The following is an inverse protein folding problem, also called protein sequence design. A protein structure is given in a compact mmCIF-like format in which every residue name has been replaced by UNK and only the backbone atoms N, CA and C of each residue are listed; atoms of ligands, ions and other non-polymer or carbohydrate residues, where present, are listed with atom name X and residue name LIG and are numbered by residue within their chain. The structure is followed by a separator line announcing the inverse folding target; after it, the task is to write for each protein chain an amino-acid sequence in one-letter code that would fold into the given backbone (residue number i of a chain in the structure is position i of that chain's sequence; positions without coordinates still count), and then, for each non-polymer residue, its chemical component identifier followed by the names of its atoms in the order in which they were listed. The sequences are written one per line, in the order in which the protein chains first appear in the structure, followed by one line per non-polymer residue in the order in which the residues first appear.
data_IF_043968641151
#
_entry.id   IF_043968641151
#
_cell.length_a   1.000
_cell.length_b   1.000
_cell.length_c   1.000
_cell.angle_alpha   90.00
_cell.angle_beta   90.00
_cell.angle_gamma   90.00
#
_symmetry.space_group_name_H-M   'P 1'
#
loop_
_entity.id
_entity.type
_entity.pdbx_description
1 polymer ?
#
# COMPACT_ATOMS: atom_id res chain seq x y z
N UNK A 1 8.00 -4.69 -5.46
CA UNK A 1 6.64 -4.61 -5.06
C UNK A 1 6.04 -6.32 -5.65
N UNK A 2 5.07 -6.53 -3.77
CA UNK A 2 4.54 -7.53 -4.15
C UNK A 2 3.11 -7.22 -3.63
N UNK A 3 1.97 -7.87 -4.62
CA UNK A 3 0.91 -7.31 -4.49
C UNK A 3 0.27 -9.18 -4.47
N UNK A 4 -1.00 -9.15 -3.92
CA UNK A 4 -1.89 -10.33 -3.79
C UNK A 4 -3.13 -10.10 -3.58
N UNK A 5 -3.84 -11.32 -5.13
CA UNK A 5 -5.02 -10.93 -5.13
C UNK A 5 -6.33 -12.24 -4.70
N UNK A 6 -6.37 -11.54 -3.57
CA UNK A 6 -6.96 -12.73 -3.04
C UNK A 6 -8.48 -12.79 -3.21
N UNK A 7 -9.09 -13.98 -3.71
CA UNK A 7 -10.43 -14.40 -4.21
C UNK A 7 -11.43 -14.48 -2.69
N UNK A 8 -12.61 -14.11 -2.45
CA UNK A 8 -12.75 -14.42 -1.61
C UNK A 8 -14.51 -15.41 -1.64
N UNK A 9 -14.76 -15.08 -3.15
CA UNK A 9 -15.43 -16.05 -3.98
C UNK A 9 -15.07 -17.40 -4.26
N UNK A 10 -13.83 -17.76 -4.41
CA UNK A 10 -13.47 -19.28 -4.41
C UNK A 10 -13.87 -20.15 -3.62
N UNK A 11 -13.19 -21.69 -4.23
CA UNK A 11 -13.59 -22.78 -3.20
C UNK A 11 -12.54 -22.85 -2.19
N UNK A 12 -12.03 -22.04 -1.86
CA UNK A 12 -11.00 -22.06 -0.55
C UNK A 12 -11.10 -20.62 0.37
N UNK A 13 -11.35 -20.98 0.94
CA UNK A 13 -11.68 -20.09 2.35
C UNK A 13 -10.12 -19.25 2.28
N UNK A 14 -10.39 -18.27 2.03
CA UNK A 14 -8.98 -16.76 2.09
C UNK A 14 -8.52 -16.95 2.99
N UNK A 15 -9.26 -16.74 4.45
CA UNK A 15 -8.56 -16.89 5.71
C UNK A 15 -7.49 -17.77 6.30
N UNK A 16 -7.57 -18.93 5.56
CA UNK A 16 -6.63 -19.91 5.76
C UNK A 16 -5.67 -20.19 4.83
N UNK A 17 -6.39 -19.53 3.36
CA UNK A 17 -5.03 -19.14 2.28
C UNK A 17 -3.93 -18.37 2.67
N UNK A 18 -4.42 -17.15 3.67
CA UNK A 18 -3.78 -16.70 3.57
C UNK A 18 -3.01 -16.35 4.77
N UNK A 19 -3.36 -17.56 5.70
CA UNK A 19 -2.28 -18.10 7.07
C UNK A 19 -1.02 -18.84 6.46
N UNK A 20 -1.18 -19.79 5.81
CA UNK A 20 -0.77 -20.70 4.79
C UNK A 20 0.45 -20.00 4.19
N UNK A 21 0.15 -18.96 3.42
CA UNK A 21 0.69 -18.30 2.40
C UNK A 21 1.99 -17.24 3.17
N UNK A 22 1.77 -16.61 4.16
CA UNK A 22 2.60 -15.81 4.86
C UNK A 22 2.29 -15.21 6.30
N UNK A 23 2.84 -14.83 7.37
CA UNK A 23 2.30 -13.96 8.95
C UNK A 23 2.17 -13.20 7.73
N UNK A 24 2.54 -12.31 7.33
CA UNK A 24 1.74 -10.88 6.62
C UNK A 24 0.62 -10.58 6.52
N UNK A 25 0.52 -11.37 5.05
CA UNK A 25 -0.64 -11.61 4.88
C UNK A 25 -1.98 -12.11 6.24
N UNK A 26 -1.57 -13.03 7.03
CA UNK A 26 -2.54 -13.59 7.85
C UNK A 26 -2.24 -12.58 8.65
N UNK A 27 -1.33 -11.87 9.20
CA UNK A 27 -1.90 -10.63 10.06
C UNK A 27 -3.64 -9.52 9.80
N UNK A 28 -3.18 -9.13 7.69
CA UNK A 28 -4.61 -8.77 7.65
C UNK A 28 -5.67 -9.43 7.58
N UNK A 29 -5.85 -10.59 7.43
CA UNK A 29 -6.65 -11.68 7.38
C UNK A 29 -7.49 -11.61 8.81
N UNK A 30 -6.59 -11.64 9.97
CA UNK A 30 -7.36 -11.30 11.19
C UNK A 30 -8.22 -10.09 11.26
N UNK A 31 -7.67 -9.52 10.64
CA UNK A 31 -8.46 -8.10 10.96
C UNK A 31 -9.65 -8.20 10.24
N UNK A 32 -9.55 -8.45 9.15
CA UNK A 32 -10.67 -7.90 8.07
C UNK A 32 -11.63 -9.15 7.30
N UNK A 33 -11.36 -10.43 7.83
CA UNK A 33 -11.86 -11.42 6.94
C UNK A 33 -12.47 -12.14 8.21
N UNK A 34 -13.64 -13.01 7.98
CA UNK A 34 -14.33 -13.68 9.36
C UNK A 34 -13.54 -15.03 8.92
N UNK A 35 -13.14 -15.92 9.97
CA UNK A 35 -12.48 -17.16 9.74
C UNK A 35 -13.23 -18.20 9.09
N UNK A 36 -14.68 -18.22 9.62
CA UNK A 36 -15.43 -19.39 9.28
C UNK A 36 -15.96 -19.50 7.36
N UNK A 37 -16.24 -18.13 7.27
CA UNK A 37 -16.99 -17.69 5.74
C UNK A 37 -15.36 -17.17 4.89
N UNK A 38 -14.42 -16.86 5.47
CA UNK A 38 -13.55 -16.45 4.71
C UNK A 38 -13.61 -15.27 3.84
N UNK A 39 -14.93 -14.60 3.84
CA UNK A 39 -15.30 -13.50 3.62
C UNK A 39 -15.09 -12.34 4.26
N UNK A 40 -15.18 -11.19 3.70
CA UNK A 40 -15.20 -9.53 4.94
C UNK A 40 -15.60 -9.57 5.95
N UNK A 41 -15.49 -9.46 7.04
CA UNK A 41 -16.64 -9.35 8.37
C UNK A 41 -17.52 -8.04 7.73
N UNK A 42 -18.67 -8.11 8.41
CA UNK A 42 -19.50 -7.42 8.29
C UNK A 42 -19.19 -6.06 8.47
N UNK A 43 -18.07 -5.60 9.54
CA UNK A 43 -18.07 -4.09 10.13
C UNK A 43 -17.51 -3.74 8.81
N UNK A 44 -16.37 -4.71 8.21
CA UNK A 44 -15.29 -4.44 6.86
C UNK A 44 -16.15 -3.76 5.97
N UNK A 45 -17.19 -5.43 5.62
CA UNK A 45 -18.30 -4.78 4.79
C UNK A 45 -19.59 -4.01 4.55
N UNK A 46 -19.39 -3.18 5.82
CA UNK A 46 -20.73 -1.91 5.97
C UNK A 46 -19.76 -0.52 5.64
N UNK A 47 -18.15 -0.72 5.74
CA UNK A 47 -17.03 0.80 5.69
C UNK A 47 -17.27 0.42 3.98
N UNK A 48 -17.60 -0.51 2.98
CA UNK A 48 -17.11 -0.80 1.99
C UNK A 48 -18.00 -0.73 0.77
N UNK A 49 -18.13 0.00 -0.10
CA UNK A 49 -18.78 -0.01 -1.16
C UNK A 49 -18.58 -1.56 -1.89
N UNK A 50 -20.20 -1.98 -2.49
CA UNK A 50 -20.46 -2.91 -3.05
C UNK A 50 -20.12 -2.83 -4.27
N UNK A 51 -18.62 -2.70 -5.24
CA UNK A 51 -17.74 -3.13 -6.07
C UNK A 51 -17.24 -4.01 -6.95
N UNK A 52 -16.67 -5.03 -6.25
CA UNK A 52 -16.23 -6.11 -6.13
C UNK A 52 -16.08 -6.85 -5.21
N UNK A 53 -15.90 -8.13 -5.49
CA UNK A 53 -15.78 -9.11 -4.16
C UNK A 53 -14.45 -10.03 -3.80
N UNK A 54 -13.06 -9.22 -4.41
CA UNK A 54 -11.75 -9.75 -4.24
C UNK A 54 -11.45 -8.69 -3.03
N UNK A 55 -10.23 -9.14 -2.68
CA UNK A 55 -9.37 -8.45 -1.76
C UNK A 55 -8.10 -7.90 -2.41
N UNK A 56 -7.82 -6.81 -2.83
CA UNK A 56 -6.18 -6.59 -2.77
C UNK A 56 -5.17 -6.51 -1.92
N UNK A 57 -4.29 -7.23 -1.74
CA UNK A 57 -3.24 -6.48 -0.87
C UNK A 57 -1.91 -6.39 -1.29
N UNK A 58 -1.54 -5.38 -0.27
CA UNK A 58 -0.43 -4.33 -1.14
C UNK A 58 0.61 -4.62 0.39
N UNK A 59 1.21 -6.35 0.06
CA UNK A 59 2.52 -6.91 0.85
C UNK A 59 4.07 -5.93 1.06
N UNK A 60 4.34 -6.08 -0.43
CA UNK A 60 5.83 -5.29 0.27
C UNK A 60 5.68 -4.66 -0.91
N UNK A 61 6.86 -3.09 -0.80
CA UNK A 61 7.50 -2.11 -1.62
C UNK A 61 8.88 -1.87 -1.30
N UNK A 62 9.34 -2.24 -1.96
CA UNK A 62 10.97 -1.66 -2.24
C UNK A 62 11.10 -0.65 -2.78
N UNK A 63 12.14 0.20 -2.66
CA UNK A 63 12.90 1.08 -3.52
C UNK A 63 14.47 0.88 -3.11
N UNK A 64 14.89 0.65 -4.34
CA UNK A 64 16.96 0.55 -4.27
C UNK A 64 17.04 1.93 -3.44
N UNK A 65 18.53 1.59 -2.61
CA UNK A 65 18.20 3.44 -1.89
C UNK A 65 18.68 4.05 -2.77
N UNK A 66 19.28 4.67 -4.22
CA UNK A 66 19.06 5.74 -4.62
C UNK A 66 17.92 6.38 -4.81
N UNK A 67 16.82 5.70 -5.00
CA UNK A 67 15.42 5.92 -5.28
C UNK A 67 14.83 6.21 -4.02
N UNK A 68 14.92 5.90 -2.72
CA UNK A 68 14.44 6.34 -1.38
C UNK A 68 14.29 7.77 -1.19
N UNK A 69 13.30 8.44 -0.42
CA UNK A 69 13.42 9.77 -0.12
C UNK A 69 12.61 10.88 -1.01
N UNK A 70 12.55 10.21 -2.84
CA UNK A 70 12.30 11.38 -3.47
C UNK A 70 10.65 11.12 -3.49
N UNK A 71 10.12 10.40 -2.90
CA UNK A 71 8.21 10.13 -3.11
C UNK A 71 7.83 8.92 -3.68
N UNK A 72 8.75 8.72 -4.89
CA UNK A 72 8.64 8.03 -5.92
C UNK A 72 7.71 6.46 -5.18
N UNK A 73 8.35 5.90 -3.94
CA UNK A 73 7.00 4.57 -3.63
C UNK A 73 6.13 5.08 -3.55
N UNK A 74 5.11 6.33 -3.23
CA UNK A 74 3.70 6.48 -3.17
C UNK A 74 3.18 6.74 -4.98
N UNK A 75 4.04 6.95 -5.92
CA UNK A 75 3.58 7.41 -6.91
C UNK A 75 3.59 6.15 -7.52
N UNK A 76 4.21 4.72 -7.85
CA UNK A 76 4.52 3.82 -8.51
C UNK A 76 3.78 2.82 -7.84
N UNK A 77 3.28 3.26 -6.39
CA UNK A 77 2.07 2.54 -5.72
C UNK A 77 0.55 2.59 -6.22
N UNK A 78 0.59 4.16 -6.18
CA UNK A 78 -1.47 4.68 -6.47
C UNK A 78 -1.33 3.68 -7.75
N UNK A 79 -0.02 3.90 -8.81
CA UNK A 79 -0.43 3.43 -10.02
C UNK A 79 -0.49 2.39 -10.04
N UNK A 80 0.30 1.06 -9.33
CA UNK A 80 -0.04 -0.30 -9.69
C UNK A 80 -1.60 -0.75 -9.10
N UNK A 81 -1.83 -0.30 -7.55
CA UNK A 81 -3.25 0.02 -7.95
C UNK A 81 -4.11 0.06 -8.64
N UNK A 82 -4.08 1.10 -9.07
CA UNK A 82 -5.01 1.60 -10.21
C UNK A 82 -5.25 0.49 -11.33
N UNK A 83 -3.96 -0.17 -11.45
CA UNK A 83 -3.74 -1.31 -12.48
C UNK A 83 -4.71 -2.51 -11.75
N UNK A 84 -4.23 -2.99 -10.62
CA UNK A 84 -4.83 -4.27 -9.98
C UNK A 84 -5.97 -3.95 -9.42
N UNK A 85 -6.68 -3.01 -9.14
CA UNK A 85 -7.95 -2.85 -8.39
C UNK A 85 -9.19 -3.70 -9.21
N UNK A 86 -9.07 -3.45 -10.01
CA UNK A 86 -10.33 -3.63 -10.87
C UNK A 86 -10.74 -5.34 -10.20
N UNK A 87 -12.24 -5.25 -9.82
CA UNK A 87 -12.67 -6.50 -9.49
C UNK A 87 -12.83 -6.77 -8.10
N UNK A 88 -12.17 -5.74 -7.35
CA UNK A 88 -11.24 -5.67 -5.90
C UNK A 88 -12.68 -5.09 -5.08
N UNK A 89 -12.61 -5.39 -4.03
CA UNK A 89 -14.00 -4.47 -3.13
C UNK A 89 -12.96 -3.37 -2.25
N UNK A 90 -12.05 -4.00 -1.60
CA UNK A 90 -11.25 -2.96 -0.93
C UNK A 90 -9.66 -3.17 -1.10
N UNK A 91 -8.84 -2.61 -1.24
CA UNK A 91 -6.94 -2.68 -0.96
C UNK A 91 -6.94 -2.22 0.49
N UNK A 92 -6.14 -3.45 0.91
CA UNK A 92 -5.20 -3.22 2.30
C UNK A 92 -4.17 -3.44 2.51
N UNK A 93 -3.23 -3.06 3.42
CA UNK A 93 -1.85 -3.07 3.91
C UNK A 93 -1.56 -2.84 5.38
N UNK A 94 -0.95 -3.33 5.93
CA UNK A 94 -0.03 -3.09 7.23
C UNK A 94 1.36 -2.56 6.62
N UNK A 95 1.65 -0.66 7.17
CA UNK A 95 2.59 -0.36 6.72
C UNK A 95 3.68 -0.35 7.66
N UNK A 96 4.69 -0.78 7.08
CA UNK A 96 5.91 -0.48 8.75
C UNK A 96 7.23 -0.72 7.45
N UNK A 97 8.53 -0.54 8.50
CA UNK A 97 9.44 -1.31 7.53
C UNK A 97 9.57 -2.90 7.56
N UNK A 98 9.51 -3.71 6.84
CA UNK A 98 9.91 -5.25 6.73
C UNK A 98 11.51 -5.82 6.50
N UNK A 99 11.74 -4.70 6.38
CA UNK A 99 13.60 -4.76 6.33
C UNK A 99 14.21 -5.40 7.26
N UNK A 100 14.66 -6.31 8.18
CA UNK A 100 15.85 -6.68 8.89
C UNK A 100 16.55 -6.12 9.13
N UNK A 101 17.50 -5.96 7.94
CA UNK A 101 18.70 -5.21 8.28
C UNK A 101 18.08 -4.11 8.75
N UNK A 102 17.68 -3.11 8.00
CA UNK A 102 17.26 -1.91 8.91
C UNK A 102 17.05 -1.70 9.82
N UNK A 103 16.11 -2.96 10.46
CA UNK A 103 15.60 -3.01 12.27
C UNK A 103 16.88 -2.99 12.97
N UNK A 104 17.96 -3.55 12.59
CA UNK A 104 18.52 -3.63 13.85
C UNK A 104 19.88 -2.47 13.95
N UNK A 105 20.02 -1.49 13.07
CA UNK A 105 20.68 -0.80 12.91
C UNK A 105 20.10 0.74 13.77
N UNK A 106 18.68 0.86 13.57
CA UNK A 106 17.80 2.25 13.81
C UNK A 106 17.59 2.24 14.91
N UNK A 107 17.74 3.46 15.85
CA UNK A 107 17.33 3.69 16.95
C UNK A 107 15.66 4.01 16.68
N UNK A 108 14.92 3.52 17.84
CA UNK A 108 13.32 3.52 18.56
C UNK A 108 13.40 5.17 17.64
N UNK A 109 13.89 5.98 18.25
CA UNK A 109 13.21 7.32 17.49
C UNK A 109 13.42 7.50 15.90
N UNK A 110 14.10 7.17 15.67
CA UNK A 110 14.40 7.12 14.10
C UNK A 110 13.31 5.82 13.12
N UNK A 111 13.11 4.87 13.77
CA UNK A 111 12.73 4.22 12.90
C UNK A 111 10.83 4.53 13.24
N UNK A 112 10.55 5.41 14.61
CA UNK A 112 9.18 5.51 14.26
C UNK A 112 8.69 6.99 13.36
N UNK A 113 10.18 7.85 13.72
CA UNK A 113 10.00 8.83 12.41
C UNK A 113 10.01 8.67 10.85
N UNK A 114 10.51 6.95 10.48
CA UNK A 114 10.21 6.58 9.36
C UNK A 114 9.41 6.28 8.86
N UNK A 115 8.76 4.96 9.63
CA UNK A 115 7.55 4.19 10.03
C UNK A 115 6.48 5.50 9.85
N UNK A 116 6.43 6.32 10.12
CA UNK A 116 5.24 8.04 10.51
C UNK A 116 5.56 8.80 8.79
N UNK A 117 6.87 8.58 8.14
CA UNK A 117 6.49 8.75 6.95
C UNK A 117 6.16 8.18 5.79
N UNK A 118 6.09 6.90 5.99
CA UNK A 118 5.89 5.77 5.45
C UNK A 118 3.88 5.28 5.37
N UNK A 119 3.33 5.60 6.34
CA UNK A 119 2.46 6.13 6.77
C UNK A 119 1.45 7.12 6.38
N UNK A 120 2.34 8.23 6.43
CA UNK A 120 1.63 9.71 5.28
C UNK A 120 1.97 9.28 4.48
N UNK A 121 2.80 8.39 3.74
CA UNK A 121 2.38 8.12 2.37
C UNK A 121 1.58 7.75 2.22
N UNK A 122 1.21 6.84 2.68
CA UNK A 122 -0.29 5.98 2.32
C UNK A 122 -1.39 6.59 2.80
N UNK A 123 -1.43 7.39 3.48
CA UNK A 123 -2.61 8.37 3.87
C UNK A 123 -2.96 9.00 2.79
N UNK A 124 -1.91 9.87 2.12
CA UNK A 124 -2.02 10.50 0.73
C UNK A 124 -2.48 9.92 -0.32
N UNK A 125 -2.26 8.30 -0.53
CA UNK A 125 -3.13 7.86 -1.30
C UNK A 125 -4.30 7.69 -1.29
N UNK A 126 -4.84 7.85 -0.21
CA UNK A 126 -6.21 7.94 0.15
C UNK A 126 -6.67 6.54 0.74
N UNK A 127 -5.07 5.79 1.79
CA UNK A 127 -5.78 4.50 2.70
C UNK A 127 -6.07 5.26 3.99
N UNK A 128 -6.92 4.64 4.81
CA UNK A 128 -7.40 4.87 6.40
C UNK A 128 -7.17 3.98 7.09
N UNK A 129 -6.59 4.30 8.10
CA UNK A 129 -6.39 3.05 9.41
C UNK A 129 -7.74 2.73 9.90
N UNK A 130 -7.88 1.77 9.71
CA UNK A 130 -8.78 0.36 10.52
C UNK A 130 -9.27 0.45 11.90
N UNK A 131 -8.45 -0.72 12.02
CA UNK A 131 -7.70 -1.33 13.16
C UNK A 131 -6.23 -1.65 13.26
N UNK A 132 -5.62 -1.63 14.57
CA UNK A 132 -4.19 -1.72 14.79
C UNK A 132 -3.32 -1.09 13.82
N UNK A 133 -2.72 -1.81 12.77
CA UNK A 133 -1.90 -1.49 11.88
C UNK A 133 -2.28 -1.65 10.54
N UNK A 134 -3.82 -2.13 10.44
CA UNK A 134 -3.95 -2.68 9.32
C UNK A 134 -4.88 -1.27 8.35
N UNK A 135 -4.68 -0.65 7.03
CA UNK A 135 -5.01 0.17 6.15
C UNK A 135 -5.83 -0.69 5.22
N UNK A 136 -7.11 0.51 4.79
CA UNK A 136 -8.10 0.11 3.89
C UNK A 136 -8.33 1.28 3.14
N UNK A 137 -8.53 1.11 1.80
CA UNK A 137 -8.26 1.74 0.59
C UNK A 137 -9.69 0.95 -0.06
N UNK A 138 -11.11 2.31 -0.57
CA UNK A 138 -11.46 1.80 -1.24
C UNK A 138 -11.68 1.97 -2.93
N UNK A 139 -11.83 1.26 -4.02
CA UNK A 139 -10.93 1.28 -5.21
C UNK A 139 -11.69 2.07 -5.51
N UNK A 140 -13.33 2.35 -5.10
CA UNK A 140 -14.42 3.43 -5.67
C UNK A 140 -13.88 4.74 -5.22
N UNK A 141 -13.03 4.86 -4.39
CA UNK A 141 -13.13 6.29 -3.54
C UNK A 141 -12.56 7.47 -4.85
N UNK A 142 -13.00 8.66 -4.65
CA UNK A 142 -12.73 9.71 -5.71
C UNK A 142 -11.64 10.15 -5.56
N UNK A 143 -11.36 10.29 -4.17
CA UNK A 143 -9.37 10.66 -3.29
C UNK A 143 -8.60 9.67 -3.68
N UNK A 144 -9.01 8.43 -4.81
CA UNK A 144 -7.74 7.07 -5.00
C UNK A 144 -7.74 8.66 -6.38
N UNK A 145 -8.74 8.67 -7.24
CA UNK A 145 -8.19 9.22 -8.50
C UNK A 145 -7.75 10.44 -8.66
N UNK A 146 -8.13 11.22 -7.43
CA UNK A 146 -7.31 12.83 -7.48
C UNK A 146 -6.14 12.73 -6.80
N UNK A 147 -5.95 12.22 -5.88
CA UNK A 147 -4.84 11.90 -5.55
C UNK A 147 -3.49 11.12 -6.64
N UNK A 148 -4.25 10.20 -7.85
CA UNK A 148 -2.85 9.91 -8.24
C UNK A 148 -3.37 11.10 -9.95
N UNK A 149 -3.91 11.81 -9.96
CA UNK A 149 -3.37 13.05 -10.78
C UNK A 149 -2.86 13.64 -9.56
N UNK A 150 -2.58 14.37 -8.46
CA UNK A 150 -1.68 14.86 -8.19
C UNK A 150 -0.27 14.30 -7.73
N UNK A 151 -0.20 12.93 -7.93
CA UNK A 151 1.17 12.41 -7.51
C UNK A 151 1.85 12.24 -8.83
N UNK A 152 1.14 11.82 -9.86
CA UNK A 152 1.06 12.19 -11.39
C UNK A 152 2.23 13.64 -11.86
N UNK A 153 1.08 14.69 -11.50
CA UNK A 153 2.20 16.13 -11.51
C UNK A 153 3.32 16.00 -10.81
N UNK A 154 3.08 15.63 -9.58
CA UNK A 154 4.81 15.77 -8.60
C UNK A 154 5.81 14.85 -9.15
N UNK A 155 5.54 13.65 -10.04
CA UNK A 155 6.43 13.15 -10.84
C UNK A 155 7.04 13.92 -12.11
N UNK A 156 6.49 14.69 -12.68
CA UNK A 156 6.03 15.49 -13.93
C UNK A 156 7.46 16.30 -13.39
N UNK A 157 7.27 16.89 -12.47
CA UNK A 157 8.52 18.19 -11.65
C UNK A 157 9.71 17.31 -11.23
N UNK A 158 9.57 16.69 -10.51
CA UNK A 158 10.77 15.55 -9.96
C UNK A 158 11.37 15.45 -11.58
N UNK A 159 10.97 14.99 -12.51
CA UNK A 159 11.58 14.59 -13.68
C UNK A 159 12.21 15.95 -14.39
N UNK A 160 11.65 16.94 -14.52
CA UNK A 160 12.14 18.02 -14.84
C UNK A 160 12.94 18.80 -14.06
N UNK A 161 12.98 18.83 -12.81
CA UNK A 161 14.19 19.01 -12.18
C UNK A 161 15.65 18.57 -12.10
N UNK A 162 15.34 17.14 -11.95
CA UNK A 162 16.52 15.83 -12.43
C UNK A 162 17.01 16.11 -14.29
N UNK A 163 16.39 16.72 -14.92
CA UNK A 163 16.96 16.99 -16.39
C UNK A 163 17.41 18.33 -16.00
N UNK A 164 16.89 19.80 -15.75
CA UNK A 164 17.71 20.78 -15.13
C UNK A 164 18.87 20.56 -14.13
N UNK A 165 19.19 20.10 -13.32
CA UNK A 165 20.42 19.37 -12.28
C UNK A 165 21.48 19.27 -13.49
N UNK A 166 20.77 18.09 -14.40
CA UNK A 166 22.26 17.54 -15.70
C UNK A 166 22.80 18.68 -16.79
N UNK A 167 21.54 19.42 -16.66
CA UNK A 167 22.45 21.10 -17.74
C UNK A 167 22.79 21.89 -17.73
N UNK A 168 23.62 21.98 -16.47
CA UNK A 168 24.22 22.63 -15.67
C UNK A 168 25.83 22.02 -15.93
N UNK A 169 26.26 22.33 -16.94
CA UNK A 169 27.78 21.97 -16.75
C UNK A 169 29.17 22.15 -15.55
N UNK A 170 29.32 21.79 -15.38
CA UNK A 170 30.33 21.58 -14.47
C UNK A 170 31.57 23.11 -15.06
N UNK A 171 31.26 23.86 -14.15
CA UNK A 171 32.50 24.33 -14.04
C UNK A 171 33.81 24.59 -13.74
N UNK A 172 34.72 23.99 -14.42
CA UNK A 172 35.81 24.00 -13.92
C UNK A 172 36.57 25.65 -13.80
#
# INVERSE_FOLDING_TARGET
MAFYRVHLDGARNAFWAMEEESEELYEIAQVVLDPETGSFTTEVGELLEYVGSALLVMDRVTLDPPWRGHGLASVLVIEAIHRLMAGCRAVACSPGITDLETRSVMDRSEWDRVNAKITQGWERIGFRLYRDNIYLLSPSSQDLEEQRGVLRGRLVELGASWRSERSVPSRE
#
